data_IF_833203695869
#
_entry.id   IF_833203695869
#
_cell.length_a   1.000
_cell.length_b   1.000
_cell.length_c   1.000
_cell.angle_alpha   90.00
_cell.angle_beta   90.00
_cell.angle_gamma   90.00
#
_symmetry.space_group_name_H-M   'P 1'
#
loop_
_entity.id
_entity.type
_entity.pdbx_description
1 polymer ?
#
# COMPACT_ATOMS: atom_id res chain seq x y z
N UNK A 1 -8.39 -15.91 -16.49
CA UNK A 1 -7.30 -15.03 -17.09
C UNK A 1 -6.69 -14.32 -15.94
N UNK A 2 -7.58 -13.64 -15.25
CA UNK A 2 -7.75 -12.87 -13.56
C UNK A 2 -7.23 -13.06 -12.48
N UNK A 3 -7.32 -14.78 -12.24
CA UNK A 3 -6.95 -15.40 -11.24
C UNK A 3 -5.46 -15.12 -11.65
N UNK A 4 -4.88 -15.83 -12.76
CA UNK A 4 -3.69 -15.42 -12.98
C UNK A 4 -3.09 -14.12 -12.83
N UNK A 5 -3.41 -13.24 -13.33
CA UNK A 5 -3.06 -11.61 -13.34
C UNK A 5 -3.10 -11.27 -11.74
N UNK A 6 -4.19 -11.67 -11.35
CA UNK A 6 -4.19 -11.44 -9.55
C UNK A 6 -2.65 -11.98 -8.68
N UNK A 7 -2.63 -13.47 -9.23
CA UNK A 7 -1.31 -14.56 -8.68
C UNK A 7 -0.31 -13.51 -8.72
N UNK A 8 -0.16 -12.64 -10.09
CA UNK A 8 1.20 -11.72 -10.27
C UNK A 8 1.14 -10.84 -9.80
N UNK A 9 0.11 -10.02 -9.89
CA UNK A 9 -0.02 -8.40 -9.10
C UNK A 9 0.50 -8.96 -7.41
N UNK A 10 0.19 -10.24 -6.76
CA UNK A 10 0.32 -10.41 -5.39
C UNK A 10 1.79 -10.92 -5.05
N UNK A 11 2.30 -11.68 -6.14
CA UNK A 11 3.73 -12.00 -6.10
C UNK A 11 4.70 -10.51 -6.23
N UNK A 12 4.44 -9.67 -7.32
CA UNK A 12 5.16 -8.50 -7.36
C UNK A 12 5.33 -7.57 -6.64
N UNK A 13 3.43 -7.19 -5.89
CA UNK A 13 3.55 -6.45 -5.02
C UNK A 13 4.50 -6.88 -3.87
N UNK A 14 4.52 -8.69 -3.17
CA UNK A 14 5.01 -8.83 -2.32
C UNK A 14 6.81 -8.64 -1.90
N UNK A 15 7.45 -9.26 -3.62
CA UNK A 15 9.07 -8.73 -3.92
C UNK A 15 8.90 -6.96 -3.72
N UNK A 16 8.36 -6.44 -4.19
CA UNK A 16 8.36 -4.92 -4.07
C UNK A 16 8.39 -4.25 -2.67
N UNK A 17 7.24 -4.94 -1.92
CA UNK A 17 7.16 -4.62 -0.35
C UNK A 17 7.92 -5.03 0.69
N UNK A 18 8.49 -6.23 0.08
CA UNK A 18 9.66 -6.69 1.08
C UNK A 18 11.23 -5.79 0.25
N UNK A 19 11.73 -5.54 -0.65
CA UNK A 19 12.64 -4.69 -0.89
C UNK A 19 12.68 -3.08 -0.27
N UNK A 20 11.13 -2.35 -0.63
CA UNK A 20 10.82 -1.14 -0.69
C UNK A 20 10.82 -0.70 0.75
N UNK A 21 9.63 -1.66 1.48
CA UNK A 21 8.83 -1.60 2.62
C UNK A 21 7.64 -0.44 3.01
N UNK A 22 7.37 -0.43 1.69
CA UNK A 22 6.35 0.83 1.18
C UNK A 22 4.65 -0.45 0.83
N UNK A 23 4.89 -1.53 1.40
CA UNK A 23 3.10 -2.23 1.25
C UNK A 23 2.69 -2.62 0.33
N UNK A 24 3.64 -2.25 -0.87
CA UNK A 24 2.99 -3.14 -2.26
C UNK A 24 1.67 -2.42 -3.14
N UNK A 25 0.60 -1.03 -2.21
CA UNK A 25 -0.25 -0.83 -2.67
C UNK A 25 -0.01 0.32 -3.60
N UNK A 26 1.60 0.77 -4.16
CA UNK A 26 1.72 1.59 -5.13
C UNK A 26 1.85 0.65 -6.69
N UNK A 27 2.29 -0.76 -6.86
CA UNK A 27 1.73 -2.00 -7.74
C UNK A 27 0.35 -2.49 -7.60
N UNK A 28 0.05 -2.43 -6.52
CA UNK A 28 -1.59 -3.42 -6.72
C UNK A 28 -2.62 -2.27 -7.72
N UNK A 29 -2.76 -1.11 -6.55
CA UNK A 29 -3.38 -0.49 -6.98
C UNK A 29 -3.91 0.08 -8.86
N UNK A 30 -2.38 0.18 -9.08
CA UNK A 30 -2.27 0.92 -10.82
C UNK A 30 -3.01 -0.70 -11.37
N UNK A 31 -2.41 -1.56 -11.25
CA UNK A 31 -2.27 -2.84 -11.61
C UNK A 31 -4.08 -3.59 -11.43
N UNK A 32 -4.27 -3.19 -10.60
CA UNK A 32 -6.10 -3.62 -10.61
C UNK A 32 -6.69 -2.19 -11.78
N UNK A 33 -6.63 -1.25 -11.56
CA UNK A 33 -7.58 -0.75 -12.56
C UNK A 33 -6.72 -0.41 -13.95
N UNK A 34 -5.88 -0.79 -14.47
CA UNK A 34 -5.42 -1.04 -15.49
C UNK A 34 -5.37 -1.98 -15.87
N UNK A 35 -5.06 -3.16 -15.44
CA UNK A 35 -5.39 -4.37 -15.95
C UNK A 35 -6.27 -4.88 -15.91
N UNK A 36 -7.49 -5.02 -14.85
CA UNK A 36 -8.39 -5.94 -14.16
C UNK A 36 -9.78 -5.02 -14.23
N UNK A 37 -9.47 -3.38 -14.51
CA UNK A 37 -10.29 -2.33 -14.97
C UNK A 37 -11.32 -2.44 -13.63
N UNK A 38 -10.56 -2.30 -12.44
CA UNK A 38 -11.15 -1.68 -11.26
C UNK A 38 -11.47 -0.23 -11.08
N UNK A 39 -12.45 0.14 -10.64
CA UNK A 39 -12.98 0.84 -10.05
C UNK A 39 -11.56 1.83 -8.93
N UNK A 40 -11.67 3.38 -8.67
CA UNK A 40 -10.21 3.39 -8.10
C UNK A 40 -10.87 3.23 -6.75
N UNK A 41 -11.65 3.31 -5.95
CA UNK A 41 -11.95 2.84 -4.78
C UNK A 41 -11.86 1.29 -4.07
N UNK A 42 -12.93 0.55 -5.20
CA UNK A 42 -12.26 -0.87 -5.71
C UNK A 42 -11.42 -1.44 -5.55
N UNK A 43 -10.36 -0.93 -6.30
CA UNK A 43 -8.48 -1.12 -6.28
C UNK A 43 -7.80 -0.83 -5.03
N UNK A 44 -8.34 0.41 -4.52
CA UNK A 44 -7.83 0.59 -2.91
C UNK A 44 -8.62 -0.34 -1.83
N UNK A 45 -9.36 -0.33 -1.59
CA UNK A 45 -10.20 -1.38 -0.93
C UNK A 45 -9.39 -2.04 -0.55
N UNK A 46 -9.67 -3.13 -2.20
CA UNK A 46 -8.76 -4.56 -2.44
C UNK A 46 -7.60 -4.60 -1.57
N UNK A 47 -6.63 -3.44 -2.16
CA UNK A 47 -5.74 -3.25 -2.11
C UNK A 47 -5.36 -3.41 -0.11
N UNK A 48 -6.04 -2.29 0.69
CA UNK A 48 -6.64 -2.40 1.84
C UNK A 48 -6.68 -3.82 2.23
N UNK A 49 -7.60 -4.70 1.60
CA UNK A 49 -8.17 -5.97 2.21
C UNK A 49 -6.89 -6.89 2.44
N UNK A 50 -6.13 -7.02 1.43
CA UNK A 50 -4.90 -7.65 1.15
C UNK A 50 -3.72 -7.36 2.17
N UNK A 51 -3.99 -6.13 2.53
CA UNK A 51 -2.97 -5.90 3.85
C UNK A 51 -3.31 -6.14 5.25
N UNK A 52 -4.54 -6.87 5.14
CA UNK A 52 -5.37 -7.17 6.57
C UNK A 52 -4.76 -8.10 7.23
N UNK A 53 -4.65 -9.29 6.49
CA UNK A 53 -4.23 -10.39 7.03
C UNK A 53 -2.32 -10.22 7.58
N UNK A 54 -1.97 -10.96 8.24
CA UNK A 54 -0.90 -10.73 8.61
C UNK A 54 0.44 -11.05 7.50
N UNK A 55 0.50 -10.27 6.25
CA UNK A 55 0.97 -10.60 5.31
C UNK A 55 2.75 -9.94 5.35
N UNK A 56 2.87 -9.19 6.35
CA UNK A 56 4.22 -8.47 6.57
C UNK A 56 4.84 -9.46 7.80
N UNK A 57 4.73 -10.66 8.27
CA UNK A 57 5.07 -10.82 9.19
C UNK A 57 6.91 -11.79 8.81
N UNK A 58 6.60 -12.04 7.43
CA UNK A 58 7.77 -13.36 7.01
C UNK A 58 8.87 -11.84 6.81
N UNK A 59 8.78 -11.20 6.33
CA UNK A 59 9.37 -9.76 5.74
C UNK A 59 9.72 -9.36 7.47
N UNK A 60 9.14 -8.74 8.29
CA UNK A 60 8.91 -8.39 9.67
C UNK A 60 10.12 -8.67 10.39
N UNK A 61 10.14 -10.35 10.34
CA UNK A 61 10.89 -11.44 11.28
C UNK A 61 12.20 -11.20 10.26
N UNK A 62 12.53 -11.23 8.83
CA UNK A 62 13.81 -10.98 8.63
C UNK A 62 14.67 -9.74 8.84
N UNK A 63 13.56 -8.64 9.07
CA UNK A 63 14.12 -7.15 9.48
C UNK A 63 14.45 -6.84 11.22
N UNK A 64 13.78 -8.20 11.82
CA UNK A 64 13.81 -8.14 13.17
C UNK A 64 15.67 -9.33 13.74
N UNK A 65 15.55 -10.00 12.73
CA UNK A 65 16.44 -11.02 13.37
C UNK A 65 17.61 -9.83 12.66
N UNK A 66 17.53 -9.47 11.97
CA UNK A 66 18.81 -8.48 10.95
C UNK A 66 19.04 -6.96 12.06
N UNK A 67 18.32 -6.85 13.35
CA UNK A 67 18.07 -6.05 14.00
C UNK A 67 17.65 -4.54 13.66
N UNK A 68 17.16 -4.45 12.62
CA UNK A 68 16.83 -3.35 11.73
C UNK A 68 14.66 -2.77 12.33
N UNK A 69 14.28 -3.48 13.17
CA UNK A 69 13.27 -3.14 13.76
C UNK A 69 12.75 -2.42 15.04
N UNK A 70 12.38 -1.21 14.87
CA UNK A 70 12.10 -0.81 16.76
C UNK A 70 10.77 -0.81 16.63
N UNK A 71 10.67 -2.24 17.80
CA UNK A 71 9.56 -2.49 18.37
C UNK A 71 8.48 -1.21 18.88
N UNK A 72 9.20 -0.90 19.43
CA UNK A 72 8.54 0.69 20.15
C UNK A 72 7.62 1.61 19.20
N UNK A 73 8.98 2.27 18.28
CA UNK A 73 8.05 2.98 17.16
C UNK A 73 6.99 1.94 16.36
N UNK A 74 7.14 1.06 15.86
CA UNK A 74 6.01 0.28 15.22
C UNK A 74 4.68 0.31 16.05
N UNK A 75 4.82 -0.25 17.41
CA UNK A 75 3.26 -0.50 18.29
C UNK A 75 3.12 1.25 18.60
N UNK A 76 3.59 2.12 18.86
CA UNK A 76 2.60 3.38 18.90
C UNK A 76 2.70 3.90 17.42
N UNK A 77 2.97 3.60 16.42
CA UNK A 77 2.31 4.06 14.83
C UNK A 77 1.36 3.44 14.71
N UNK A 78 1.09 1.86 14.88
CA UNK A 78 0.22 0.62 14.92
C UNK A 78 -1.34 1.62 15.12
N UNK A 79 -1.12 1.89 16.79
CA UNK A 79 -2.14 2.76 17.44
C UNK A 79 -2.64 4.09 16.31
N UNK A 80 -1.77 4.65 16.31
CA UNK A 80 -2.39 5.85 15.37
C UNK A 80 -2.82 6.07 13.95
N UNK A 81 -1.82 4.63 13.33
CA UNK A 81 -2.40 4.43 12.10
C UNK A 81 -3.96 3.97 12.28
N UNK A 82 -4.16 3.21 12.92
CA UNK A 82 -5.91 2.10 12.84
C UNK A 82 -6.68 3.52 13.06
N UNK A 83 -6.49 4.89 13.75
CA UNK A 83 -7.58 6.08 13.70
C UNK A 83 -7.52 6.62 12.77
N UNK A 84 -6.35 6.70 12.35
CA UNK A 84 -6.70 7.47 11.28
C UNK A 84 -6.55 7.24 9.43
N UNK A 85 -6.60 5.58 9.51
CA UNK A 85 -7.10 5.05 8.23
C UNK A 85 -8.67 4.58 8.58
N UNK A 86 -9.16 4.48 9.41
CA UNK A 86 -10.37 4.28 9.68
C UNK A 86 -11.18 5.82 9.46
N UNK A 87 -10.59 7.07 10.17
CA UNK A 87 -11.32 8.37 9.82
C UNK A 87 -11.34 8.37 8.40
N UNK A 88 -9.89 8.65 7.57
CA UNK A 88 -9.63 9.26 6.25
C UNK A 88 -10.58 8.12 5.38
N UNK A 89 -10.55 6.68 5.60
CA UNK A 89 -11.14 5.79 4.38
C UNK A 89 -12.93 6.08 4.52
N UNK A 90 -13.58 6.50 5.80
CA UNK A 90 -15.05 6.98 5.37
C UNK A 90 -15.00 8.23 4.19
N UNK A 91 -13.78 9.52 4.58
CA UNK A 91 -14.31 10.10 4.03
C UNK A 91 -13.85 9.78 2.77
N UNK A 92 -12.91 9.20 1.86
CA UNK A 92 -12.66 8.41 0.84
C UNK A 92 -13.62 7.68 -0.04
N UNK A 93 -14.13 6.87 0.80
CA UNK A 93 -14.95 6.30 -0.27
C UNK A 93 -16.24 6.99 -0.90
N UNK A 94 -17.14 8.47 0.15
CA UNK A 94 -17.63 9.50 -0.32
C UNK A 94 -17.29 10.05 -1.37
N UNK A 95 -15.99 10.38 -1.57
CA UNK A 95 -15.10 11.30 -2.45
C UNK A 95 -15.48 10.70 -3.81
N UNK A 96 -15.77 12.16 -5.04
CA UNK A 96 -15.11 11.08 -6.57
C UNK A 96 -14.19 10.81 -7.32
N UNK A 97 -14.31 9.32 -7.76
CA UNK A 97 -12.67 8.70 -7.97
C UNK A 97 -11.70 9.62 -8.72
N UNK A 98 -12.40 10.80 -9.41
CA UNK A 98 -10.96 11.51 -9.88
C UNK A 98 -10.67 12.39 -8.89
N UNK A 99 -11.05 12.55 -7.94
CA UNK A 99 -10.37 13.32 -6.95
C UNK A 99 -9.31 12.40 -6.12
N UNK A 100 -9.48 11.49 -5.86
CA UNK A 100 -9.33 9.78 -5.06
C UNK A 100 -7.87 9.93 -5.97
N UNK A 101 -8.24 9.70 -7.92
CA UNK A 101 -7.17 9.54 -8.82
C UNK A 101 -6.10 10.28 -8.56
N UNK A 102 -6.90 11.72 -8.50
CA UNK A 102 -5.39 12.67 -8.38
C UNK A 102 -4.55 12.98 -7.54
N UNK A 103 -5.19 12.64 -6.04
CA UNK A 103 -4.57 12.47 -4.74
C UNK A 103 -3.25 11.69 -4.50
N UNK A 104 -4.20 10.54 -5.17
CA UNK A 104 -2.83 9.17 -5.80
C UNK A 104 -1.63 9.80 -6.47
N UNK A 105 -2.38 10.20 -7.83
CA UNK A 105 -0.97 10.59 -8.32
C UNK A 105 0.05 12.17 -8.19
N UNK A 106 -0.86 12.86 -7.21
CA UNK A 106 -0.18 14.03 -6.76
C UNK A 106 0.93 13.10 -5.58
N UNK A 107 0.48 12.34 -4.68
CA UNK A 107 1.67 11.51 -4.11
C UNK A 107 2.34 11.12 -4.54
N UNK A 108 2.17 10.16 -5.26
CA UNK A 108 3.49 9.66 -6.32
C UNK A 108 4.31 10.47 -6.62
N UNK A 109 4.12 11.71 -7.45
CA UNK A 109 4.75 12.59 -8.00
C UNK A 109 5.63 13.13 -7.15
N UNK A 110 4.66 13.50 -5.91
CA UNK A 110 5.82 13.85 -4.47
C UNK A 110 6.78 13.42 -4.40
N UNK A 111 6.67 12.20 -3.91
CA UNK A 111 7.53 10.78 -3.07
C UNK A 111 8.37 10.45 -4.27
N UNK A 112 8.34 10.39 -5.84
CA UNK A 112 9.45 10.52 -6.86
C UNK A 112 10.01 11.39 -6.49
N UNK A 113 10.06 12.99 -6.73
CA UNK A 113 10.69 14.00 -6.58
C UNK A 113 11.35 13.84 -5.39
N UNK A 114 10.78 13.37 -4.13
CA UNK A 114 11.81 13.80 -2.93
C UNK A 114 12.19 12.81 -2.62
N UNK A 115 12.75 11.45 -3.39
CA UNK A 115 13.52 10.48 -3.56
C UNK A 115 14.54 10.77 -4.46
N UNK A 116 14.35 11.31 -5.74
CA UNK A 116 15.22 12.04 -6.85
C UNK A 116 15.63 13.12 -5.80
N UNK A 117 15.65 14.54 -5.32
CA UNK A 117 16.05 15.46 -4.52
C UNK A 117 16.80 15.07 -3.53
N UNK A 118 16.66 14.07 -2.91
CA UNK A 118 16.98 14.01 -1.57
C UNK A 118 18.41 13.56 -1.83
N UNK A 119 19.46 14.39 -0.82
CA UNK A 119 20.70 14.30 -1.26
C UNK A 119 21.04 13.02 -0.16
#
# INVERSE_FOLDING_TARGET
>A
MEVLILLLIGLLAGIISGFLGIGGGIVIIPALVYLLGYSQQNAQGTSLGLLLPPIGILAVLNYHNAGFVNIKASAIMCVTFIIGSYISSKIAVELPETVIKKMFGVFLLFYAAKLFFEK
#
